data_IF_268720152926
#
_entry.id   IF_268720152926
#
_cell.length_a   1.000
_cell.length_b   1.000
_cell.length_c   1.000
_cell.angle_alpha   90.00
_cell.angle_beta   90.00
_cell.angle_gamma   90.00
#
_symmetry.space_group_name_H-M   'P 1'
#
loop_
_entity.id
_entity.type
_entity.pdbx_description
1 polymer ?
#
# COMPACT_ATOMS: atom_id res chain seq x y z
N UNK A 1 10.05 -2.04 10.80
CA UNK A 1 10.08 -2.33 9.21
C UNK A 1 10.24 -0.46 9.04
N UNK A 2 9.94 -0.25 7.33
CA UNK A 2 10.66 1.11 7.31
C UNK A 2 9.27 2.04 6.98
N UNK A 3 8.96 3.39 7.75
CA UNK A 3 7.70 4.07 7.39
C UNK A 3 7.05 4.29 5.93
N UNK A 4 8.11 4.45 5.13
CA UNK A 4 8.34 4.83 3.92
C UNK A 4 9.00 6.14 3.73
N UNK A 5 9.60 6.21 2.63
CA UNK A 5 10.27 7.39 2.13
C UNK A 5 9.73 8.21 0.98
N UNK A 6 9.92 9.34 0.30
CA UNK A 6 10.35 9.91 -0.17
C UNK A 6 11.33 8.92 -1.46
N UNK A 7 10.76 9.15 -2.71
CA UNK A 7 11.94 8.31 -3.75
C UNK A 7 11.63 9.42 -5.22
N UNK A 8 12.59 9.39 -6.21
CA UNK A 8 12.72 10.51 -6.78
C UNK A 8 11.61 11.13 -7.75
N UNK A 9 10.77 9.80 -7.85
CA UNK A 9 10.12 9.26 -8.93
C UNK A 9 8.35 9.43 -8.26
N UNK A 10 8.01 9.61 -6.76
CA UNK A 10 6.90 9.49 -5.97
C UNK A 10 7.59 9.14 -4.97
N UNK A 11 6.24 7.93 -4.02
CA UNK A 11 6.66 7.74 -2.55
C UNK A 11 6.70 6.07 -2.32
N UNK A 12 7.65 5.24 -1.71
CA UNK A 12 7.77 3.93 -1.32
C UNK A 12 6.92 3.77 0.18
N UNK A 13 6.13 2.96 0.43
CA UNK A 13 5.59 2.95 1.80
C UNK A 13 5.74 1.38 2.07
N UNK A 14 5.73 0.45 2.96
CA UNK A 14 5.58 -0.86 3.28
C UNK A 14 4.36 -0.66 4.57
N UNK A 15 3.54 -1.73 4.30
CA UNK A 15 2.30 -2.08 5.49
C UNK A 15 1.37 -3.07 5.03
N UNK A 16 0.05 -3.11 5.54
CA UNK A 16 -0.19 -4.45 5.43
C UNK A 16 -1.45 -3.90 4.56
N UNK A 17 -2.17 -4.63 4.08
CA UNK A 17 -3.73 -3.77 3.22
C UNK A 17 -5.02 -4.36 4.30
N UNK A 18 -5.44 -3.38 4.47
CA UNK A 18 -6.92 -3.29 4.98
C UNK A 18 -8.06 -2.90 3.75
N UNK A 19 -8.85 -3.56 3.81
CA UNK A 19 -10.05 -3.37 2.93
C UNK A 19 -11.56 -3.42 4.35
N UNK A 20 -11.39 -1.58 4.03
CA UNK A 20 -12.83 -0.92 4.52
C UNK A 20 -13.27 0.04 3.73
N UNK A 21 -14.88 0.05 3.78
CA UNK A 21 -16.18 0.77 3.75
C UNK A 21 -15.51 1.37 1.92
N UNK A 22 -15.09 0.07 1.45
CA UNK A 22 -14.74 0.00 0.04
C UNK A 22 -13.76 0.41 -0.61
N UNK A 23 -12.81 0.83 0.45
CA UNK A 23 -11.50 1.59 0.33
C UNK A 23 -10.69 0.51 0.00
N UNK A 24 -9.46 0.38 -0.24
CA UNK A 24 -8.35 -0.71 -0.18
C UNK A 24 -7.18 0.74 0.74
N UNK A 25 -6.94 0.11 1.95
CA UNK A 25 -6.04 0.96 2.88
C UNK A 25 -4.71 0.60 3.08
N UNK A 26 -3.38 1.00 2.89
CA UNK A 26 -2.01 0.16 3.36
C UNK A 26 -2.11 1.00 5.00
N UNK A 27 -2.26 0.26 5.65
CA UNK A 27 -1.86 0.48 7.16
C UNK A 27 -0.03 0.47 7.44
N UNK A 28 0.49 1.20 7.75
CA UNK A 28 1.85 1.34 8.20
C UNK A 28 2.04 1.99 9.24
N UNK A 29 2.98 1.49 10.26
CA UNK A 29 3.15 2.13 11.90
C UNK A 29 2.81 3.10 12.03
N UNK A 30 3.19 4.50 10.87
CA UNK A 30 3.19 6.13 11.32
C UNK A 30 1.51 6.53 10.56
N UNK A 31 0.84 5.86 9.34
CA UNK A 31 -0.28 6.55 8.75
C UNK A 31 -0.75 5.38 7.83
N UNK A 32 -2.23 6.15 7.84
CA UNK A 32 -3.42 5.39 6.75
C UNK A 32 -2.96 5.53 5.51
N UNK A 33 -2.91 4.94 4.39
CA UNK A 33 -2.70 5.43 2.92
C UNK A 33 -3.79 4.40 2.14
N UNK A 34 -4.74 5.47 1.35
CA UNK A 34 -5.96 4.91 0.70
C UNK A 34 -4.77 4.72 -0.76
N UNK A 35 -5.16 3.25 -1.31
CA UNK A 35 -4.34 2.93 -2.30
C UNK A 35 -5.15 3.03 -3.52
N UNK A 36 -5.20 3.29 -4.80
CA UNK A 36 -6.46 3.99 -5.64
C UNK A 36 -5.31 3.53 -7.26
N UNK A 37 -5.86 3.05 -8.19
CA UNK A 37 -5.79 3.14 -9.76
C UNK A 37 -5.96 1.01 -9.65
N UNK A 38 -5.35 0.76 -11.43
CA UNK A 38 -5.65 -0.63 -11.30
C UNK A 38 -4.89 -1.90 -10.75
N UNK A 39 -4.04 -1.52 -10.41
CA UNK A 39 -3.15 -2.52 -9.63
C UNK A 39 -3.63 -3.17 -8.47
N UNK A 40 -4.53 -2.41 -7.40
CA UNK A 40 -4.60 -2.34 -6.22
C UNK A 40 -6.05 -3.66 -6.32
N UNK A 41 -6.57 -3.63 -7.53
CA UNK A 41 -7.31 -4.88 -7.53
C UNK A 41 -6.78 -6.50 -6.92
N UNK A 42 -5.59 -6.39 -7.39
CA UNK A 42 -4.62 -7.64 -6.94
C UNK A 42 -4.46 -7.53 -5.55
N UNK A 43 -4.83 -6.39 -4.57
CA UNK A 43 -4.33 -6.93 -3.15
C UNK A 43 -5.68 -7.58 -2.28
N UNK A 44 -4.88 -8.11 -1.04
CA UNK A 44 -5.54 -9.08 -0.50
C UNK A 44 -5.62 -8.43 0.95
N UNK A 45 -6.89 -8.53 2.06
CA UNK A 45 -7.36 -8.22 3.48
C UNK A 45 -5.75 -8.88 4.01
N UNK A 46 -5.46 -8.58 4.82
CA UNK A 46 -3.92 -9.23 5.75
C UNK A 46 -2.53 -9.16 4.76
N UNK A 47 -2.72 -8.74 3.84
CA UNK A 47 -1.96 -8.92 2.58
C UNK A 47 -0.19 -7.48 3.44
N UNK A 48 0.73 -8.28 3.67
CA UNK A 48 2.16 -7.55 3.61
C UNK A 48 2.67 -7.23 2.59
N UNK A 49 2.92 -5.82 1.97
CA UNK A 49 3.16 -5.48 0.98
C UNK A 49 4.08 -4.19 0.76
N UNK A 50 4.79 -3.76 -0.02
CA UNK A 50 5.21 -2.76 -0.37
C UNK A 50 5.13 -2.13 -1.93
N UNK A 51 4.51 -0.51 -1.22
CA UNK A 51 4.14 -0.33 -2.81
C UNK A 51 4.85 1.08 -3.10
N UNK A 52 4.94 0.93 -4.34
CA UNK A 52 5.35 2.11 -4.98
C UNK A 52 4.45 2.81 -5.91
N UNK A 53 4.38 4.62 -5.35
CA UNK A 53 3.12 5.24 -6.43
C UNK A 53 3.32 6.70 -5.95
N UNK A 54 2.43 7.12 -6.51
CA UNK A 54 2.18 8.75 -6.39
C UNK A 54 0.96 9.54 -5.82
N UNK A 55 1.59 10.44 -5.09
CA UNK A 55 0.63 11.55 -4.40
C UNK A 55 -0.59 11.73 -4.91
N UNK A 56 -1.82 11.04 -4.88
CA UNK A 56 -2.95 11.28 -5.56
C UNK A 56 -3.74 11.93 -4.68
N UNK A 57 -5.46 12.54 -4.94
CA UNK A 57 -6.68 13.12 -4.29
C UNK A 57 -6.85 11.91 -3.42
N UNK A 58 -7.25 12.30 -2.39
CA UNK A 58 -8.20 11.14 -1.21
C UNK A 58 -9.35 10.67 -2.22
N UNK A 59 -9.97 9.67 -2.07
CA UNK A 59 -11.09 9.24 -2.44
C UNK A 59 -12.33 9.72 -0.98
N UNK A 60 -13.16 10.29 -1.65
CA UNK A 60 -14.09 10.53 -0.51
C UNK A 60 -14.93 9.53 0.67
N UNK A 61 -14.79 9.80 1.76
CA UNK A 61 -15.28 9.11 3.15
C UNK A 61 -13.83 7.51 3.13
N UNK A 62 -13.05 8.03 2.45
CA UNK A 62 -12.23 6.65 2.96
C UNK A 62 -11.34 7.28 4.20
N UNK A 63 -11.02 6.04 4.76
CA UNK A 63 -10.03 6.55 6.17
C UNK A 63 -8.84 6.34 6.28
N UNK A 64 -8.34 7.32 5.59
CA UNK A 64 -6.91 7.34 5.27
C UNK A 64 -6.51 8.83 5.53
N UNK A 65 -5.25 9.17 5.41
CA UNK A 65 -4.51 10.29 6.32
C UNK A 65 -4.29 10.66 4.67
N UNK A 66 -3.98 9.93 3.33
CA UNK A 66 -3.34 10.38 2.19
C UNK A 66 -4.14 9.14 1.07
N UNK A 67 -3.81 9.54 0.05
CA UNK A 67 -4.09 8.55 -1.39
C UNK A 67 -2.56 8.32 -1.91
N UNK A 68 -2.41 7.44 -2.39
CA UNK A 68 -1.23 7.03 -3.43
C UNK A 68 -1.91 6.33 -4.60
N UNK A 69 -1.73 6.82 -5.83
CA UNK A 69 -2.26 6.23 -7.31
C UNK A 69 -0.93 5.46 -7.29
N UNK A 70 -0.90 3.62 -6.99
CA UNK A 70 0.19 2.54 -7.23
C UNK A 70 0.64 2.37 -8.85
N UNK A 71 1.99 2.43 -9.01
CA UNK A 71 2.73 2.56 -9.79
C UNK A 71 3.05 0.79 -9.78
N UNK A 72 3.35 0.67 -8.47
CA UNK A 72 4.32 -1.07 -8.69
C UNK A 72 3.65 -1.48 -7.27
N UNK A 73 3.57 -2.83 -7.20
CA UNK A 73 3.49 -3.64 -5.51
C UNK A 73 4.69 -4.43 -6.02
N UNK A 74 5.18 -4.97 -4.71
CA UNK A 74 5.99 -5.17 -4.39
C UNK A 74 5.67 -6.62 -3.08
N UNK A 75 5.42 -8.03 -3.46
CA UNK A 75 4.74 -8.74 -2.23
C UNK A 75 5.77 -8.63 -1.43
N UNK A 76 5.51 -8.75 -0.15
CA UNK A 76 6.77 -9.03 0.98
C UNK A 76 6.42 -10.55 1.26
N UNK A 77 6.91 -11.30 0.52
CA UNK A 77 6.50 -12.93 0.60
C UNK A 77 7.63 -12.94 1.57
N UNK A 78 7.55 -13.53 3.01
CA UNK A 78 8.34 -14.12 3.59
C UNK A 78 9.57 -14.88 2.94
N UNK A 79 11.01 -14.36 3.03
CA UNK A 79 11.82 -15.08 2.05
C UNK A 79 12.24 -16.79 3.44
N UNK A 80 11.43 -17.75 2.64
CA UNK A 80 11.49 -18.98 3.96
C UNK A 80 10.79 -20.37 3.70
N UNK A 81 10.13 -20.20 2.44
CA UNK A 81 9.47 -21.23 1.85
C UNK A 81 9.54 -22.46 0.47
N UNK A 82 10.95 -22.56 0.59
CA UNK A 82 11.58 -22.98 -0.63
C UNK A 82 13.01 -23.95 -0.22
N UNK A 83 12.95 -24.84 0.52
CA UNK A 83 14.35 -26.01 0.13
C UNK A 83 13.29 -27.54 0.30
N UNK A 84 13.80 -27.72 -0.79
CA UNK A 84 12.97 -29.32 -1.00
C UNK A 84 14.82 -30.14 -0.92
#
# INVERSE_FOLDING_TARGET
>A
MDPGYPVPDGWTAHGVVELTGGCVVLVTEAERIALVGPRVRELRHGQPVTVRGRVAPLPPDCPADRALLVTDLEDDLPFGRFQW
#
